data_IF_840304849840
#
_entry.id   IF_840304849840
#
_cell.length_a   1.000
_cell.length_b   1.000
_cell.length_c   1.000
_cell.angle_alpha   90.00
_cell.angle_beta   90.00
_cell.angle_gamma   90.00
#
_symmetry.space_group_name_H-M   'P 1'
#
loop_
_entity.id
_entity.type
_entity.pdbx_description
1 polymer ?
#
# COMPACT_ATOMS: atom_id res chain seq x y z
N UNK A 1 -24.46 -56.99 -50.14
CA UNK A 1 -23.41 -56.62 -49.35
C UNK A 1 -23.65 -55.71 -48.16
N UNK A 2 -22.83 -56.23 -47.07
CA UNK A 2 -23.58 -55.88 -45.52
C UNK A 2 -23.11 -54.40 -45.42
N UNK A 3 -24.27 -53.61 -44.50
CA UNK A 3 -24.27 -52.99 -44.16
C UNK A 3 -23.42 -52.11 -42.70
N UNK A 4 -23.80 -50.65 -42.37
CA UNK A 4 -23.67 -49.90 -41.01
C UNK A 4 -22.64 -49.72 -40.46
N UNK A 5 -22.44 -48.24 -40.51
CA UNK A 5 -22.34 -47.65 -39.04
C UNK A 5 -22.91 -46.15 -38.82
N UNK A 6 -23.90 -46.27 -38.19
CA UNK A 6 -25.12 -45.13 -38.00
C UNK A 6 -24.16 -45.19 -36.32
N UNK A 7 -24.05 -43.82 -36.01
CA UNK A 7 -23.39 -43.22 -34.51
C UNK A 7 -24.45 -42.55 -34.72
N UNK A 8 -25.37 -41.27 -33.42
CA UNK A 8 -25.51 -41.93 -32.60
C UNK A 8 -26.27 -40.72 -31.26
N UNK A 9 -27.45 -40.52 -32.11
CA UNK A 9 -27.63 -39.04 -31.26
C UNK A 9 -27.95 -39.31 -29.85
N UNK A 10 -27.31 -39.15 -28.52
CA UNK A 10 -27.39 -39.39 -27.49
C UNK A 10 -28.59 -38.33 -26.59
N UNK A 11 -29.84 -38.89 -26.70
CA UNK A 11 -30.68 -37.99 -25.51
C UNK A 11 -30.14 -37.99 -24.22
N UNK A 12 -30.43 -37.11 -23.63
CA UNK A 12 -30.35 -37.03 -22.08
C UNK A 12 -31.85 -37.15 -21.73
N UNK A 13 -32.04 -37.97 -21.14
CA UNK A 13 -33.53 -38.00 -20.52
C UNK A 13 -33.00 -37.60 -19.19
N UNK A 14 -34.08 -36.88 -18.64
CA UNK A 14 -34.41 -36.56 -17.24
C UNK A 14 -34.75 -37.88 -16.61
N UNK A 15 -34.62 -38.18 -15.68
CA UNK A 15 -35.50 -38.64 -14.51
C UNK A 15 -35.00 -39.25 -13.30
N UNK A 16 -34.85 -38.93 -11.80
CA UNK A 16 -34.98 -39.76 -10.97
C UNK A 16 -33.27 -40.03 -10.12
N UNK A 17 -32.88 -39.01 -9.10
CA UNK A 17 -33.01 -39.62 -8.09
C UNK A 17 -32.56 -38.60 -7.13
N UNK A 18 -33.11 -37.92 -5.74
CA UNK A 18 -32.79 -37.72 -4.75
C UNK A 18 -33.07 -39.11 -3.76
N UNK A 19 -32.22 -38.94 -2.81
CA UNK A 19 -32.79 -38.84 -1.62
C UNK A 19 -31.86 -38.45 -0.48
N UNK A 20 -32.77 -37.87 0.44
CA UNK A 20 -32.99 -37.93 2.01
C UNK A 20 -32.07 -36.98 2.62
N UNK A 21 -32.43 -36.17 3.29
CA UNK A 21 -32.80 -36.37 4.60
C UNK A 21 -32.85 -37.21 5.64
N UNK A 22 -31.47 -37.07 6.60
CA UNK A 22 -31.50 -37.24 8.12
C UNK A 22 -31.36 -36.40 9.07
N UNK A 23 -32.05 -35.81 9.11
CA UNK A 23 -32.58 -36.06 11.27
C UNK A 23 -30.96 -35.41 11.97
N UNK A 24 -31.40 -34.28 12.67
CA UNK A 24 -31.23 -33.64 13.52
C UNK A 24 -29.68 -34.52 15.01
N UNK A 25 -28.71 -33.19 14.92
CA UNK A 25 -28.57 -33.23 16.56
C UNK A 25 -28.58 -31.64 16.87
N UNK A 26 -29.61 -31.41 17.12
CA UNK A 26 -30.03 -30.15 18.24
C UNK A 26 -28.85 -30.58 19.37
N UNK A 27 -27.56 -30.26 19.67
CA UNK A 27 -27.05 -30.24 20.73
C UNK A 27 -27.13 -29.05 21.71
N UNK A 28 -28.16 -28.57 22.19
CA UNK A 28 -27.90 -27.38 22.99
C UNK A 28 -26.39 -27.19 24.44
N UNK A 29 -25.72 -26.52 23.89
CA UNK A 29 -25.09 -26.25 24.79
C UNK A 29 -25.27 -24.99 25.45
N UNK A 30 -26.30 -25.01 26.08
CA UNK A 30 -26.14 -23.35 26.91
C UNK A 30 -25.09 -23.77 28.21
N UNK A 31 -23.95 -22.89 28.07
CA UNK A 31 -23.25 -22.46 29.08
C UNK A 31 -24.28 -21.54 29.86
N UNK A 32 -24.99 -21.48 31.14
CA UNK A 32 -25.80 -20.41 31.86
C UNK A 32 -24.02 -19.94 32.23
N UNK A 33 -23.66 -18.52 32.33
CA UNK A 33 -22.60 -18.12 33.58
C UNK A 33 -23.91 -18.14 34.71
N UNK A 34 -23.44 -19.24 36.02
CA UNK A 34 -23.70 -19.25 36.81
C UNK A 34 -23.40 -17.78 37.64
N UNK A 35 -24.46 -16.95 38.35
CA UNK A 35 -23.69 -15.92 39.30
C UNK A 35 -23.35 -16.82 40.39
N UNK A 36 -21.87 -16.47 40.72
CA UNK A 36 -20.83 -16.20 41.90
C UNK A 36 -20.75 -14.91 42.35
N UNK A 37 -21.93 -14.49 43.34
CA UNK A 37 -21.88 -13.64 44.09
C UNK A 37 -20.43 -13.67 44.56
N UNK A 38 -19.71 -13.09 44.42
CA UNK A 38 -18.06 -12.83 45.37
C UNK A 38 -18.08 -11.45 45.35
N UNK A 39 -18.25 -10.74 47.04
CA UNK A 39 -17.88 -9.49 47.41
C UNK A 39 -16.58 -9.71 47.82
N UNK A 40 -16.11 -8.92 46.97
CA UNK A 40 -14.70 -8.27 46.63
C UNK A 40 -14.38 -7.42 47.35
N UNK A 41 -13.81 -7.18 48.55
CA UNK A 41 -13.47 -5.68 49.37
C UNK A 41 -12.57 -5.29 48.13
N UNK A 42 -12.85 -3.92 47.98
CA UNK A 42 -11.90 -2.83 47.79
C UNK A 42 -11.05 -2.85 48.83
N UNK A 43 -9.77 -3.32 49.28
CA UNK A 43 -9.03 -2.44 50.19
C UNK A 43 -8.47 -1.30 49.83
N UNK A 44 -9.22 -0.44 50.06
CA UNK A 44 -8.67 1.42 49.97
C UNK A 44 -7.50 1.15 50.80
N UNK A 45 -6.26 1.67 49.96
CA UNK A 45 -4.74 2.04 50.71
C UNK A 45 -4.57 3.20 49.68
N UNK A 46 -4.52 4.10 51.37
CA UNK A 46 -4.24 5.56 50.91
C UNK A 46 -3.09 5.74 50.45
N UNK A 47 -2.23 6.04 49.91
CA UNK A 47 -0.49 6.39 50.15
C UNK A 47 -0.44 7.76 49.87
N UNK A 48 -0.23 8.46 51.02
CA UNK A 48 -0.10 10.16 50.92
C UNK A 48 1.42 10.72 50.56
N UNK A 49 1.50 11.41 50.02
CA UNK A 49 2.33 11.99 49.36
C UNK A 49 3.63 12.64 49.75
N UNK A 50 4.98 12.72 49.36
CA UNK A 50 5.89 14.03 49.62
C UNK A 50 7.12 13.15 49.19
N UNK A 51 8.04 13.96 48.10
CA UNK A 51 9.28 13.24 48.10
C UNK A 51 9.61 13.97 47.10
N UNK A 52 9.92 16.08 47.52
CA UNK A 52 11.24 16.94 47.10
C UNK A 52 11.93 16.62 46.07
N UNK A 53 11.20 18.15 45.34
CA UNK A 53 11.96 19.05 44.07
C UNK A 53 13.36 19.27 44.37
N UNK A 54 14.35 18.89 43.98
CA UNK A 54 15.77 19.25 43.61
C UNK A 54 15.84 20.19 42.30
N UNK A 55 15.48 21.00 41.79
CA UNK A 55 15.97 22.14 40.79
C UNK A 55 17.85 21.63 40.73
N UNK A 56 18.46 21.77 39.74
CA UNK A 56 19.98 21.89 39.16
C UNK A 56 19.74 22.27 37.62
N UNK A 57 19.56 23.95 37.33
CA UNK A 57 19.58 24.57 36.15
C UNK A 57 21.10 24.52 36.11
N UNK A 58 21.89 24.56 35.03
CA UNK A 58 23.43 24.97 34.77
C UNK A 58 23.19 24.78 33.37
N UNK A 59 23.27 26.28 33.02
CA UNK A 59 22.92 26.38 31.56
C UNK A 59 23.51 26.21 30.54
N UNK A 60 24.03 25.33 29.23
CA UNK A 60 24.74 25.84 28.54
C UNK A 60 24.37 26.74 26.96
N UNK A 61 24.29 27.67 27.23
CA UNK A 61 23.47 28.50 26.06
C UNK A 61 24.49 28.26 24.60
N UNK A 62 23.41 27.34 23.89
CA UNK A 62 23.93 27.19 22.21
C UNK A 62 23.07 28.00 21.71
N UNK A 63 23.65 29.32 21.67
CA UNK A 63 23.21 30.70 20.49
C UNK A 63 23.03 29.38 19.19
N UNK A 64 21.57 29.42 18.83
CA UNK A 64 21.25 29.30 18.14
C UNK A 64 21.10 30.27 16.92
N UNK A 65 22.13 30.47 15.90
CA UNK A 65 22.09 31.34 14.99
C UNK A 65 20.81 30.98 13.86
N UNK A 66 20.36 32.20 13.55
CA UNK A 66 18.89 32.08 12.56
C UNK A 66 19.24 31.11 11.65
N UNK A 67 19.01 30.09 11.29
CA UNK A 67 19.18 29.49 9.86
C UNK A 67 18.32 30.22 9.14
N UNK A 68 18.58 30.79 8.44
CA UNK A 68 18.07 31.56 6.95
C UNK A 68 17.31 29.84 6.73
N UNK A 69 15.77 30.80 6.19
CA UNK A 69 15.32 30.05 5.16
C UNK A 69 15.60 30.32 3.57
N UNK A 70 16.64 29.10 3.99
CA UNK A 70 17.93 29.07 1.78
C UNK A 70 16.12 28.46 1.48
N UNK A 71 15.57 29.30 0.57
CA UNK A 71 15.42 29.15 -0.53
C UNK A 71 15.71 27.42 -1.59
N UNK A 72 14.25 27.35 -1.69
CA UNK A 72 14.04 25.30 -2.25
C UNK A 72 14.88 25.71 -3.12
N UNK A 73 15.92 25.07 -3.38
CA UNK A 73 16.82 24.20 -4.26
C UNK A 73 16.31 23.20 -5.01
N UNK A 74 16.19 22.79 -6.45
CA UNK A 74 15.98 21.71 -7.19
C UNK A 74 15.92 20.80 -7.05
N UNK A 75 15.34 19.17 -6.78
CA UNK A 75 15.19 17.98 -7.09
C UNK A 75 17.07 17.40 -7.38
N UNK A 76 17.48 17.10 -6.45
CA UNK A 76 19.00 15.90 -6.84
C UNK A 76 19.58 15.50 -5.72
N UNK A 77 19.36 13.66 -5.46
CA UNK A 77 20.11 12.67 -5.14
C UNK A 77 18.90 11.88 -4.74
N UNK A 78 19.13 10.71 -5.48
CA UNK A 78 18.54 9.42 -5.58
C UNK A 78 17.06 9.09 -6.23
N UNK A 79 16.95 9.56 -7.17
CA UNK A 79 15.76 9.32 -7.58
C UNK A 79 14.80 10.40 -8.07
N UNK A 80 13.86 9.67 -8.66
CA UNK A 80 12.51 10.75 -8.85
C UNK A 80 11.55 11.14 -7.71
N UNK A 81 11.21 12.09 -7.82
CA UNK A 81 9.90 12.96 -6.59
C UNK A 81 10.99 13.85 -5.74
N UNK A 82 9.80 14.59 -5.09
CA UNK A 82 10.61 15.58 -3.66
C UNK A 82 10.66 15.13 -2.92
N UNK A 83 11.60 15.28 -2.21
CA UNK A 83 12.00 15.16 -0.81
C UNK A 83 10.85 15.82 0.30
N UNK A 84 9.89 14.48 0.83
CA UNK A 84 9.28 14.64 1.94
C UNK A 84 9.47 13.75 2.88
N UNK A 85 8.82 14.51 4.50
CA UNK A 85 9.10 13.67 5.50
C UNK A 85 8.04 13.60 6.12
N UNK A 86 7.26 12.12 7.05
CA UNK A 86 6.00 12.15 7.36
C UNK A 86 6.33 13.08 9.07
N UNK A 87 5.21 13.14 9.68
CA UNK A 87 4.98 14.42 11.50
C UNK A 87 4.96 12.61 12.33
N UNK A 88 4.36 11.61 12.04
CA UNK A 88 4.05 9.99 12.57
C UNK A 88 4.43 9.14 11.60
N UNK A 89 4.83 7.74 12.37
CA UNK A 89 4.22 6.50 11.86
C UNK A 89 2.87 6.32 10.80
N UNK A 90 3.45 6.63 9.35
CA UNK A 90 2.04 6.10 8.93
C UNK A 90 2.01 4.97 7.87
N UNK A 91 0.40 4.69 7.49
CA UNK A 91 0.33 3.53 6.72
C UNK A 91 0.65 4.29 4.98
N UNK A 92 1.04 3.84 4.40
CA UNK A 92 1.29 3.37 3.27
C UNK A 92 -0.10 2.67 2.38
N UNK A 93 -0.66 3.40 1.59
CA UNK A 93 -1.96 2.52 0.96
C UNK A 93 -1.94 2.64 -0.45
N UNK A 94 -2.30 0.76 -0.82
CA UNK A 94 -2.02 0.80 -2.18
C UNK A 94 -2.82 1.76 -3.27
N UNK A 95 -4.19 2.06 -2.93
CA UNK A 95 -4.89 3.06 -3.47
C UNK A 95 -5.77 4.33 -3.14
N UNK A 96 -6.12 5.18 -3.42
CA UNK A 96 -6.68 6.38 -2.92
C UNK A 96 -7.70 6.39 -1.99
N UNK A 97 -7.34 5.96 -0.66
CA UNK A 97 -8.58 5.95 0.15
C UNK A 97 -8.44 4.92 1.50
N UNK A 98 -9.44 4.68 2.23
CA UNK A 98 -9.03 3.85 3.25
C UNK A 98 -9.47 2.36 3.04
N UNK A 99 -10.22 2.18 2.51
CA UNK A 99 -10.60 0.97 2.19
C UNK A 99 -9.62 0.02 1.46
N UNK A 100 -8.47 0.68 0.82
CA UNK A 100 -7.22 0.03 -0.04
C UNK A 100 -6.51 -0.92 1.28
N UNK A 101 -5.75 -1.72 0.70
CA UNK A 101 -4.98 -2.60 1.98
C UNK A 101 -3.42 -1.91 1.77
N UNK A 102 -3.43 -1.55 3.27
CA UNK A 102 -2.08 -1.33 3.83
C UNK A 102 -0.85 -1.98 3.07
N UNK A 103 0.37 -1.56 2.53
CA UNK A 103 1.40 -1.92 1.69
C UNK A 103 2.88 -1.57 2.30
N UNK A 104 3.24 -0.62 3.13
CA UNK A 104 4.10 -0.19 3.93
C UNK A 104 3.67 0.53 4.91
N UNK A 105 5.08 1.16 5.81
CA UNK A 105 5.22 2.20 6.68
C UNK A 105 6.02 3.49 6.26
N UNK A 106 5.57 4.53 5.93
CA UNK A 106 6.30 5.11 5.99
C UNK A 106 6.49 6.13 7.44
N UNK A 107 7.66 5.63 8.35
CA UNK A 107 8.47 6.33 9.37
C UNK A 107 8.18 7.35 9.65
N UNK A 108 7.90 8.10 10.82
CA UNK A 108 8.38 8.96 11.04
C UNK A 108 9.50 9.90 10.87
N UNK A 109 9.48 11.20 10.29
CA UNK A 109 10.81 11.71 9.77
C UNK A 109 11.72 11.24 8.82
N UNK A 110 11.12 9.79 8.62
CA UNK A 110 12.26 9.07 7.34
C UNK A 110 11.50 9.32 6.22
N UNK A 111 12.52 9.66 5.10
CA UNK A 111 12.60 10.14 3.63
C UNK A 111 12.11 9.63 2.95
N UNK A 112 10.69 10.37 2.55
CA UNK A 112 9.70 9.86 1.44
C UNK A 112 10.30 10.87 0.26
N UNK A 113 10.36 9.93 -1.11
CA UNK A 113 10.36 10.81 -2.22
C UNK A 113 8.66 10.86 -2.50
N UNK A 114 7.71 11.72 -3.17
CA UNK A 114 6.76 12.26 -3.04
C UNK A 114 6.56 12.57 -4.68
N UNK A 115 5.56 12.15 -5.17
CA UNK A 115 5.43 11.93 -6.81
C UNK A 115 4.70 12.72 -7.17
N UNK A 116 3.36 12.69 -7.15
CA UNK A 116 2.50 13.54 -7.43
C UNK A 116 1.20 13.33 -6.19
N UNK A 117 0.24 14.04 -6.38
CA UNK A 117 -1.04 14.17 -5.35
C UNK A 117 -2.25 13.30 -5.86
N UNK A 118 -3.60 13.16 -5.15
CA UNK A 118 -4.68 12.94 -5.71
C UNK A 118 -5.35 13.00 -4.37
N UNK A 119 -6.67 13.36 -4.72
CA UNK A 119 -7.90 13.33 -3.91
C UNK A 119 -9.13 12.03 -3.60
N UNK A 120 -9.16 11.39 -2.49
CA UNK A 120 -9.55 10.20 -2.40
C UNK A 120 -11.35 10.83 -2.42
N UNK A 121 -12.46 9.92 -2.41
CA UNK A 121 -13.87 10.43 -2.90
C UNK A 121 -14.46 11.53 -1.29
N UNK A 122 -13.33 11.19 -0.46
CA UNK A 122 -13.94 12.62 0.80
C UNK A 122 -13.14 13.75 0.35
N UNK A 123 -12.66 14.04 -0.91
CA UNK A 123 -11.92 15.29 -0.82
C UNK A 123 -10.71 15.61 -0.61
N UNK A 124 -10.09 14.15 0.26
CA UNK A 124 -8.88 14.26 0.91
C UNK A 124 -7.69 14.17 0.24
N UNK A 125 -6.64 14.99 0.37
CA UNK A 125 -5.81 14.77 -0.37
C UNK A 125 -4.38 13.66 -0.12
N UNK A 126 -3.72 13.25 -0.83
CA UNK A 126 -3.03 12.20 -0.65
C UNK A 126 -2.11 12.41 -1.53
N UNK A 127 -1.14 11.94 -1.45
CA UNK A 127 0.46 12.10 -2.04
C UNK A 127 0.97 10.61 -2.24
N UNK A 128 1.07 10.28 -3.92
CA UNK A 128 2.19 9.07 -4.30
C UNK A 128 3.34 9.03 -3.20
N UNK A 129 3.89 8.18 -2.85
CA UNK A 129 5.38 8.70 -2.01
C UNK A 129 5.87 6.96 -2.53
N UNK A 130 7.24 6.86 -2.47
CA UNK A 130 8.45 6.08 -2.70
C UNK A 130 8.81 5.88 -1.47
N UNK A 131 8.75 4.70 -0.57
CA UNK A 131 9.99 4.76 0.66
C UNK A 131 10.82 4.77 0.73
N UNK A 132 12.30 5.47 1.16
CA UNK A 132 13.18 5.95 0.95
C UNK A 132 13.92 4.66 1.74
N UNK A 133 15.71 4.25 2.19
CA UNK A 133 15.69 3.50 2.99
C UNK A 133 16.09 4.71 4.16
N UNK A 134 15.42 3.81 5.32
CA UNK A 134 15.57 4.28 6.90
C UNK A 134 15.20 3.49 7.71
N UNK A 135 14.07 3.28 8.78
CA UNK A 135 14.06 2.57 9.76
C UNK A 135 13.59 1.08 9.49
N UNK A 136 12.90 1.25 8.51
CA UNK A 136 12.44 -0.19 7.09
C UNK A 136 13.37 -0.71 6.86
N UNK A 137 15.12 -0.68 7.35
CA UNK A 137 16.07 -1.10 6.26
C UNK A 137 15.97 -1.01 5.00
N UNK A 138 16.71 -1.78 4.57
CA UNK A 138 17.08 -2.27 2.57
C UNK A 138 16.11 -3.21 2.18
N UNK A 139 15.49 -4.04 3.00
CA UNK A 139 14.57 -5.09 2.37
C UNK A 139 13.39 -4.26 1.88
N UNK A 140 12.21 -3.08 2.78
CA UNK A 140 11.51 -2.40 2.26
C UNK A 140 11.83 -1.19 1.79
N UNK A 141 12.94 -0.96 1.79
CA UNK A 141 12.97 0.55 0.50
C UNK A 141 12.85 0.35 -0.27
N UNK A 142 12.37 1.49 -1.57
CA UNK A 142 11.13 1.83 -2.18
C UNK A 142 9.65 1.24 -2.36
N UNK A 143 9.29 0.86 -1.57
CA UNK A 143 7.64 0.57 -1.27
C UNK A 143 6.93 1.88 -1.51
N UNK A 144 6.03 1.37 -2.53
CA UNK A 144 5.27 2.40 -3.31
C UNK A 144 4.18 2.62 -2.68
N UNK A 145 3.40 3.98 -2.41
CA UNK A 145 2.35 3.64 -1.69
C UNK A 145 1.97 5.03 -1.53
N UNK A 146 0.31 5.73 -1.23
CA UNK A 146 -0.55 6.55 -0.85
C UNK A 146 -0.41 7.19 1.01
N UNK A 147 0.05 8.44 0.83
CA UNK A 147 0.21 8.91 2.30
C UNK A 147 -0.77 9.93 2.42
N UNK A 148 -1.54 10.21 3.37
CA UNK A 148 -2.46 11.33 3.84
C UNK A 148 -1.63 12.39 4.00
N UNK A 149 -2.14 13.26 3.27
CA UNK A 149 -1.22 15.08 3.07
C UNK A 149 -0.92 15.86 4.75
N UNK A 150 -2.14 15.43 5.44
CA UNK A 150 -2.04 15.61 6.93
C UNK A 150 -0.90 15.39 7.69
N UNK A 151 -0.14 13.77 7.35
CA UNK A 151 0.81 13.33 7.98
C UNK A 151 1.77 13.96 7.82
N UNK A 152 2.03 14.98 6.16
CA UNK A 152 3.32 15.26 5.61
C UNK A 152 3.99 16.72 6.47
N UNK A 153 5.17 16.81 6.86
CA UNK A 153 5.70 18.17 7.11
C UNK A 153 5.09 19.38 6.16
N UNK A 154 6.14 18.71 4.63
CA UNK A 154 5.75 19.72 3.93
C UNK A 154 4.81 19.89 3.42
N UNK A 155 4.99 21.39 2.59
CA UNK A 155 3.53 21.73 1.53
C UNK A 155 3.62 21.01 0.07
N UNK A 156 2.34 20.14 0.12
CA UNK A 156 2.59 19.57 -0.86
C UNK A 156 1.77 19.75 -2.13
N UNK A 157 1.09 21.12 -1.79
CA UNK A 157 -0.17 21.40 -3.11
C UNK A 157 0.30 21.83 -4.32
N UNK A 158 1.67 21.94 -4.83
CA UNK A 158 2.06 22.13 -5.83
C UNK A 158 2.17 20.75 -6.93
N UNK A 159 2.26 19.75 -6.18
CA UNK A 159 2.50 18.41 -6.48
C UNK A 159 2.21 17.96 -8.18
N UNK A 160 2.08 17.78 -9.15
CA UNK A 160 0.97 16.98 -9.88
C UNK A 160 0.42 16.26 -9.55
N UNK A 161 -1.14 15.95 -10.97
CA UNK A 161 -1.87 14.94 -10.18
C UNK A 161 -1.49 13.56 -10.64
N UNK A 162 -1.39 12.82 -9.95
CA UNK A 162 -1.53 11.34 -10.10
C UNK A 162 -2.61 10.41 -11.86
N UNK A 163 -3.32 11.59 -11.90
CA UNK A 163 -4.34 11.07 -13.15
C UNK A 163 -3.86 11.27 -14.32
N UNK A 164 -2.26 11.71 -14.90
CA UNK A 164 -1.93 11.99 -15.73
C UNK A 164 -0.09 11.82 -16.02
N UNK A 165 0.39 11.56 -14.61
CA UNK A 165 1.72 11.49 -14.29
C UNK A 165 2.73 11.11 -15.09
N UNK A 166 2.39 10.05 -15.75
CA UNK A 166 3.68 9.17 -16.66
C UNK A 166 2.61 9.05 -17.90
N UNK A 167 3.83 8.41 -19.03
CA UNK A 167 3.16 7.53 -20.13
C UNK A 167 2.30 6.71 -19.60
N UNK A 168 1.61 6.24 -20.71
CA UNK A 168 0.41 5.11 -20.54
C UNK A 168 1.70 4.23 -21.29
N UNK A 169 1.19 2.82 -20.74
CA UNK A 169 1.46 1.73 -20.99
C UNK A 169 1.23 0.86 -20.82
N UNK A 170 0.97 -0.73 -21.22
CA UNK A 170 -0.07 -1.91 -21.12
C UNK A 170 0.35 -3.45 -21.00
N UNK A 171 -0.15 -3.89 -19.82
CA UNK A 171 0.14 -4.94 -19.83
C UNK A 171 0.40 -6.15 -20.98
N UNK A 172 1.10 -7.08 -21.37
CA UNK A 172 0.82 -8.06 -22.43
C UNK A 172 0.10 -9.11 -21.67
N UNK A 173 0.33 -9.43 -20.16
CA UNK A 173 -0.52 -10.60 -20.03
C UNK A 173 -0.64 -10.01 -18.11
N UNK A 174 -1.89 -10.30 -17.40
CA UNK A 174 -1.95 -10.29 -16.22
C UNK A 174 -0.76 -10.42 -15.13
N UNK A 175 -0.11 -9.59 -14.83
CA UNK A 175 0.85 -9.31 -13.90
C UNK A 175 0.52 -8.65 -12.71
N UNK A 176 1.53 -9.37 -11.51
CA UNK A 176 0.95 -8.80 -10.22
C UNK A 176 1.66 -7.69 -9.82
N UNK A 177 0.98 -6.86 -9.10
CA UNK A 177 1.27 -5.39 -8.43
C UNK A 177 1.98 -5.86 -7.19
N UNK A 178 3.65 -5.34 -7.21
CA UNK A 178 4.02 -5.16 -5.99
C UNK A 178 4.24 -4.00 -5.15
N UNK A 179 4.10 -4.35 -4.21
CA UNK A 179 4.38 -3.14 -2.85
C UNK A 179 5.67 -2.37 -3.29
N UNK A 180 6.61 -2.99 -3.69
CA UNK A 180 7.86 -2.84 -3.64
C UNK A 180 8.93 -3.30 -4.53
N UNK A 181 10.53 -2.96 -4.55
CA UNK A 181 10.83 -3.58 -5.69
C UNK A 181 11.55 -5.44 -4.87
N UNK A 182 11.20 -6.30 -6.34
CA UNK A 182 11.36 -7.61 -6.14
C UNK A 182 10.42 -8.84 -5.58
N UNK A 183 10.84 -9.83 -6.01
CA UNK A 183 9.68 -11.06 -5.22
C UNK A 183 9.62 -11.25 -3.70
N UNK A 184 10.39 -10.45 -2.91
CA UNK A 184 10.35 -10.50 -1.19
C UNK A 184 9.22 -9.56 -0.63
N UNK A 185 8.61 -9.06 -1.86
CA UNK A 185 7.56 -8.17 -1.26
C UNK A 185 6.30 -8.85 -1.56
N UNK A 186 5.37 -8.16 -0.74
CA UNK A 186 3.80 -8.41 -1.23
C UNK A 186 3.77 -8.36 -2.45
N UNK A 187 2.90 -9.22 -2.88
CA UNK A 187 2.07 -8.84 -4.34
C UNK A 187 0.41 -8.05 -3.77
N UNK A 188 0.09 -7.27 -4.03
CA UNK A 188 -1.17 -6.18 -3.69
C UNK A 188 -2.06 -5.95 -5.05
N UNK A 189 -1.97 -6.52 -5.93
CA UNK A 189 -2.97 -6.19 -6.77
C UNK A 189 -2.75 -6.61 -8.15
N UNK A 190 -3.02 -6.94 -9.02
CA UNK A 190 -2.95 -7.28 -10.31
C UNK A 190 -3.11 -6.64 -11.20
N UNK A 191 -1.82 -5.83 -12.48
CA UNK A 191 -2.67 -5.58 -13.88
C UNK A 191 -2.63 -6.06 -14.79
N UNK A 192 -4.39 -6.02 -15.53
CA UNK A 192 -4.92 -7.31 -16.32
C UNK A 192 -4.31 -6.78 -17.35
N UNK A 193 -3.93 -7.56 -18.23
CA UNK A 193 -3.35 -7.69 -19.80
C UNK A 193 -4.46 -6.79 -20.59
N UNK A 194 -3.87 -5.92 -21.30
CA UNK A 194 -4.68 -4.41 -22.20
C UNK A 194 -5.36 -3.58 -21.54
N UNK A 195 -5.18 -3.63 -20.51
CA UNK A 195 -5.77 -2.79 -19.52
C UNK A 195 -4.79 -1.45 -19.42
N UNK A 196 -4.84 -0.47 -19.40
CA UNK A 196 -3.63 1.22 -19.60
C UNK A 196 -3.39 1.17 -17.78
N UNK A 197 -1.83 0.93 -17.83
CA UNK A 197 -1.37 1.78 -16.60
C UNK A 197 -0.68 2.74 -16.95
N UNK A 198 -0.25 3.86 -16.11
CA UNK A 198 0.67 5.00 -16.30
C UNK A 198 1.98 4.58 -15.72
N UNK A 199 3.51 4.58 -16.52
CA UNK A 199 4.50 4.48 -16.04
C UNK A 199 5.03 5.79 -15.30
N UNK A 200 5.45 5.19 -13.98
CA UNK A 200 6.10 6.38 -13.26
C UNK A 200 7.80 6.52 -13.12
N UNK A 201 8.09 5.59 -12.76
CA UNK A 201 9.60 5.11 -12.81
C UNK A 201 10.10 3.64 -12.98
N UNK A 202 11.15 3.53 -13.22
CA UNK A 202 11.50 2.31 -13.30
C UNK A 202 13.07 1.86 -12.07
N UNK A 203 12.95 0.71 -11.68
CA UNK A 203 14.25 0.66 -10.43
C UNK A 203 14.50 -1.14 -10.83
N UNK A 204 15.55 -1.65 -10.53
CA UNK A 204 15.75 -2.97 -10.37
C UNK A 204 16.01 -3.70 -9.24
N UNK A 205 15.04 -4.62 -9.01
CA UNK A 205 15.24 -5.59 -8.61
C UNK A 205 16.64 -6.32 -7.44
N UNK A 206 16.47 -7.11 -6.38
CA UNK A 206 18.21 -7.59 -5.63
C UNK A 206 18.84 -8.48 -7.12
N UNK A 207 18.19 -8.93 -7.75
CA UNK A 207 18.55 -9.44 -8.82
C UNK A 207 18.94 -9.06 -10.22
N UNK A 208 19.40 -7.68 -10.02
CA UNK A 208 19.27 -6.54 -11.31
C UNK A 208 17.96 -6.67 -12.37
N UNK A 209 16.65 -8.01 -12.08
CA UNK A 209 15.67 -7.13 -13.14
C UNK A 209 15.21 -6.12 -13.22
N UNK A 210 14.34 -5.48 -13.96
CA UNK A 210 14.11 -4.61 -14.01
C UNK A 210 12.07 -4.38 -13.76
N UNK A 211 11.73 -3.61 -12.61
CA UNK A 211 10.31 -3.25 -12.61
C UNK A 211 10.18 -1.80 -13.01
N UNK A 212 8.90 -1.43 -12.92
CA UNK A 212 8.34 -0.01 -13.19
C UNK A 212 7.11 0.09 -12.27
N UNK A 213 7.07 1.41 -11.16
CA UNK A 213 6.56 1.81 -10.97
C UNK A 213 4.90 2.14 -11.75
N UNK A 214 3.94 1.83 -11.84
CA UNK A 214 3.01 2.10 -12.12
C UNK A 214 1.73 2.74 -11.61
N UNK A 215 0.91 3.70 -11.80
CA UNK A 215 -0.37 3.67 -11.65
C UNK A 215 -1.34 3.18 -12.46
N UNK A 216 -2.54 2.19 -11.83
CA UNK A 216 -3.71 1.30 -12.40
C UNK A 216 -4.26 2.60 -13.01
N UNK A 217 -4.72 2.43 -13.98
CA UNK A 217 -6.39 3.25 -14.67
C UNK A 217 -7.69 2.28 -14.50
N UNK A 218 -8.59 3.37 -14.08
CA UNK A 218 -9.55 2.42 -14.22
C UNK A 218 -9.82 1.31 -15.75
N UNK A 219 -9.63 0.21 -15.06
CA UNK A 219 -9.86 -1.05 -16.31
C UNK A 219 -10.93 -2.21 -15.73
N UNK A 220 -10.58 -3.39 -16.18
CA UNK A 220 -11.23 -4.54 -15.33
C UNK A 220 -11.31 -4.81 -13.53
N UNK A 221 -10.00 -4.15 -13.08
CA UNK A 221 -10.28 -4.71 -11.49
C UNK A 221 -11.28 -3.08 -10.93
N UNK A 222 -11.78 -2.62 -12.12
CA UNK A 222 -12.83 -1.17 -11.50
C UNK A 222 -12.77 -0.33 -10.79
N UNK A 223 -13.48 0.61 -10.59
CA UNK A 223 -13.57 1.96 -10.72
C UNK A 223 -12.85 2.40 -9.15
N UNK A 224 -13.29 0.98 -8.32
CA UNK A 224 -12.75 0.88 -6.45
C UNK A 224 -11.35 0.80 -6.86
N UNK A 225 -10.54 0.53 -7.48
CA UNK A 225 -9.21 -0.32 -7.32
C UNK A 225 -8.63 0.93 -8.36
N UNK A 226 -9.00 1.55 -8.93
CA UNK A 226 -8.49 2.88 -9.70
C UNK A 226 -7.74 3.62 -9.35
N UNK A 227 -6.49 3.78 -9.81
CA UNK A 227 -5.06 4.38 -9.83
C UNK A 227 -4.36 3.97 -8.30
N UNK A 228 -4.76 2.67 -8.12
CA UNK A 228 -3.51 2.03 -6.97
C UNK A 228 -2.09 1.72 -7.99
N UNK A 229 -1.56 2.16 -6.76
CA UNK A 229 -0.14 1.90 -7.42
C UNK A 229 0.85 1.43 -7.12
N UNK A 230 1.97 0.62 -8.02
CA UNK A 230 3.03 -0.69 -7.29
C UNK A 230 3.53 -0.92 -9.00
N UNK A 231 4.90 -1.89 -7.96
CA UNK A 231 5.62 -1.88 -9.15
C UNK A 231 4.84 -3.37 -9.86
N UNK A 232 5.24 -3.20 -11.20
CA UNK A 232 4.78 -4.37 -12.25
C UNK A 232 6.26 -4.81 -12.56
N UNK A 233 6.25 -6.18 -13.01
CA UNK A 233 7.60 -6.46 -13.98
C UNK A 233 7.61 -5.98 -15.53
N UNK A 234 8.82 -5.47 -16.04
CA UNK A 234 8.62 -4.13 -17.15
C UNK A 234 8.49 -5.14 -18.10
N UNK A 235 9.25 -6.47 -18.31
CA UNK A 235 9.29 -7.55 -19.42
C UNK A 235 7.72 -7.94 -19.60
N UNK A 236 6.69 -7.46 -18.49
CA UNK A 236 5.10 -7.60 -18.45
C UNK A 236 4.44 -6.47 -19.62
N UNK A 237 5.09 -5.14 -19.89
CA UNK A 237 5.13 -3.83 -20.23
C UNK A 237 5.06 -4.19 -22.03
N UNK A 238 3.87 -4.35 -22.77
CA UNK A 238 4.63 -3.94 -24.04
C UNK A 238 5.33 -2.96 -24.56
N UNK A 239 5.57 -1.60 -23.98
CA UNK A 239 6.13 -0.41 -24.69
C UNK A 239 7.59 -0.22 -23.89
N UNK A 240 8.42 0.45 -25.01
CA UNK A 240 9.66 0.89 -24.54
C UNK A 240 9.22 1.74 -23.03
N UNK A 241 10.03 1.03 -21.70
CA UNK A 241 10.28 1.49 -20.81
C UNK A 241 11.14 2.49 -19.96
N UNK A 242 12.43 2.59 -21.49
CA UNK A 242 13.83 2.50 -20.97
C UNK A 242 14.03 4.20 -20.74
N UNK A 243 13.12 5.19 -21.18
CA UNK A 243 12.69 6.49 -21.34
C UNK A 243 12.32 6.80 -19.58
N UNK A 244 11.80 6.18 -18.94
CA UNK A 244 11.24 6.28 -17.45
C UNK A 244 12.52 6.37 -16.64
N UNK A 245 12.29 7.38 -16.02
CA UNK A 245 13.41 8.26 -14.96
C UNK A 245 13.66 6.92 -13.72
N UNK A 246 14.74 6.92 -13.01
CA UNK A 246 14.43 5.72 -12.19
C UNK A 246 13.66 6.18 -10.54
N UNK A 247 13.53 5.57 -9.99
CA UNK A 247 12.52 5.05 -9.12
C UNK A 247 13.70 5.55 -7.73
N UNK A 248 14.71 4.85 -7.82
CA UNK A 248 15.99 5.39 -6.86
C UNK A 248 16.88 4.29 -6.77
N UNK A 249 17.84 4.58 -5.73
CA UNK A 249 18.50 3.80 -5.47
C UNK A 249 18.51 2.27 -4.65
N UNK A 250 18.90 0.99 -5.19
CA UNK A 250 19.12 -0.02 -4.67
C UNK A 250 20.31 0.03 -3.66
#
# INVERSE_FOLDING_TARGET
MNPLHRVGAVRLRTDDMAPRSTTERRLTNRHEPRRVEGTFMIRTKTATALGALCLAAAGVSVAAAPVSAAQQGPAGLLGIGTRINTLVDTPLYFGPGLSTPQVGVAWATDNVAGICQIYDNNNKRLVLGIERPGRNGVQWANTAGYIWDDFIFQNTAGFPSCLSYGPRVTPIRNTTIYSGQGLSTPGVGVAWAGDDVEGICKVNDNNGKRMVLVIERPGRNGIQWANSAGYVWDLDIAENTNSLPDCGTV
#
